data_IF_760346925819
#
_entry.id   IF_760346925819
#
_cell.length_a   1.000
_cell.length_b   1.000
_cell.length_c   1.000
_cell.angle_alpha   90.00
_cell.angle_beta   90.00
_cell.angle_gamma   90.00
#
_symmetry.space_group_name_H-M   'P 1'
#
loop_
_entity.id
_entity.type
_entity.pdbx_description
1 polymer ?
#
# COMPACT_ATOMS: atom_id res chain seq x y z
N UNK A 1 -0.26 22.56 0.20
CA UNK A 1 -0.17 22.91 -1.83
C UNK A 1 -1.23 21.61 -2.40
N UNK A 2 -1.20 21.22 -3.66
CA UNK A 2 -1.27 19.97 -4.25
C UNK A 2 -1.21 18.81 -3.31
N UNK A 3 0.40 18.44 -3.24
CA UNK A 3 1.12 17.36 -2.74
C UNK A 3 0.27 17.27 -1.59
N UNK A 4 0.36 18.13 -0.76
CA UNK A 4 -0.31 17.87 0.81
C UNK A 4 -1.48 17.94 0.78
N UNK A 5 -3.11 17.90 -0.30
CA UNK A 5 -4.09 17.74 -0.33
C UNK A 5 -4.32 16.12 -0.29
N UNK A 6 -3.65 15.44 -1.25
CA UNK A 6 -3.37 13.98 -1.52
C UNK A 6 -2.86 13.00 -0.22
N UNK A 7 -1.86 13.51 0.43
CA UNK A 7 -1.34 12.97 1.34
C UNK A 7 -2.70 13.05 2.92
N UNK A 8 -3.30 14.27 2.56
CA UNK A 8 -4.78 14.50 2.99
C UNK A 8 -5.82 13.67 2.84
N UNK A 9 -5.56 13.43 1.19
CA UNK A 9 -6.71 12.32 1.17
C UNK A 9 -6.86 11.08 0.99
N UNK A 10 -5.31 10.36 1.86
CA UNK A 10 -5.28 9.10 2.54
C UNK A 10 -4.08 8.75 1.76
N UNK A 11 -3.49 9.18 0.40
CA UNK A 11 -2.16 9.08 -0.26
C UNK A 11 -1.39 8.50 0.49
N UNK A 12 -0.17 7.40 0.60
CA UNK A 12 0.77 7.08 1.18
C UNK A 12 2.03 7.54 0.49
N UNK A 13 2.09 7.82 -0.06
CA UNK A 13 3.28 7.96 -1.16
C UNK A 13 2.19 9.13 -1.86
N UNK A 14 3.41 9.30 -2.81
CA UNK A 14 3.49 10.65 -4.10
C UNK A 14 4.70 10.57 -4.55
N UNK A 15 4.43 9.99 -5.96
CA UNK A 15 6.16 10.70 -6.55
C UNK A 15 5.49 12.05 -7.77
N UNK A 16 6.64 12.68 -7.45
CA UNK A 16 6.43 14.16 -8.11
C UNK A 16 7.85 14.49 -8.58
N UNK A 17 7.51 15.73 -9.84
CA UNK A 17 8.92 16.52 -10.36
C UNK A 17 8.55 17.91 -9.73
N UNK A 18 9.79 18.14 -9.61
CA UNK A 18 10.30 19.73 -9.52
C UNK A 18 10.15 20.61 -10.72
N UNK A 19 10.92 20.15 -11.96
CA UNK A 19 10.95 21.30 -13.16
C UNK A 19 9.71 20.45 -13.91
N UNK A 20 9.09 20.77 -15.28
CA UNK A 20 9.09 20.03 -16.22
C UNK A 20 9.51 19.55 -16.66
N UNK A 21 8.95 18.10 -17.35
CA UNK A 21 10.06 17.09 -17.65
C UNK A 21 9.16 16.66 -19.04
N UNK A 22 10.04 15.82 -19.81
CA UNK A 22 10.30 15.31 -21.07
C UNK A 22 9.26 14.12 -21.06
N UNK A 23 7.80 13.78 -21.55
CA UNK A 23 7.46 13.03 -22.04
C UNK A 23 7.75 11.55 -21.52
N UNK A 24 8.68 11.33 -22.88
CA UNK A 24 9.17 9.95 -23.00
C UNK A 24 10.50 9.56 -21.76
N UNK A 25 10.84 10.29 -21.50
CA UNK A 25 11.35 9.89 -19.63
C UNK A 25 10.76 9.95 -19.25
N UNK A 26 9.73 10.93 -18.71
CA UNK A 26 8.70 10.65 -17.50
C UNK A 26 7.86 8.88 -17.63
N UNK A 27 7.57 8.93 -18.94
CA UNK A 27 7.24 7.63 -19.26
C UNK A 27 8.15 6.68 -18.56
N UNK A 28 9.23 6.42 -19.27
CA UNK A 28 10.23 5.61 -18.93
C UNK A 28 10.58 5.39 -17.30
N UNK A 29 10.69 6.39 -16.79
CA UNK A 29 11.17 6.86 -14.74
C UNK A 29 9.71 6.17 -14.44
N UNK A 30 8.64 6.11 -14.85
CA UNK A 30 7.24 5.99 -13.88
C UNK A 30 6.91 4.16 -13.96
N UNK A 31 7.28 3.86 -15.58
CA UNK A 31 7.26 1.88 -15.62
C UNK A 31 8.30 1.51 -14.72
N UNK A 32 9.35 1.89 -15.24
CA UNK A 32 10.70 1.49 -14.81
C UNK A 32 10.60 1.05 -13.17
N UNK A 33 9.80 2.43 -12.23
CA UNK A 33 9.76 2.32 -10.83
C UNK A 33 8.81 1.44 -10.55
N UNK A 34 7.62 1.15 -11.09
CA UNK A 34 6.47 0.56 -10.74
C UNK A 34 6.93 -0.98 -11.72
N UNK A 35 6.97 -1.31 -12.48
CA UNK A 35 7.88 -2.69 -12.82
C UNK A 35 8.99 -3.16 -11.81
N UNK A 36 9.97 -2.51 -11.32
CA UNK A 36 10.74 -2.95 -10.16
C UNK A 36 10.26 -3.22 -9.26
N UNK A 37 9.33 -2.07 -8.64
CA UNK A 37 8.60 -2.35 -7.17
C UNK A 37 7.47 -3.22 -7.62
N UNK A 38 7.36 -3.98 -8.73
CA UNK A 38 6.09 -5.14 -8.34
C UNK A 38 7.27 -6.72 -8.71
N UNK A 39 8.11 -6.57 -9.57
CA UNK A 39 8.47 -7.59 -9.85
C UNK A 39 9.66 -8.16 -9.07
N UNK A 40 10.09 -7.41 -7.87
CA UNK A 40 11.30 -7.54 -6.67
C UNK A 40 10.29 -7.58 -5.57
N UNK A 41 10.27 -8.75 -4.74
CA UNK A 41 9.44 -8.78 -3.60
C UNK A 41 10.18 -8.31 -2.38
N UNK A 42 9.84 -7.53 -1.56
CA UNK A 42 10.55 -6.74 -0.49
C UNK A 42 11.58 -5.51 -0.84
N UNK A 43 11.24 -4.94 -2.20
CA UNK A 43 12.09 -3.46 -2.86
C UNK A 43 10.90 -2.65 -2.10
N UNK A 44 11.61 -1.37 -1.85
CA UNK A 44 11.28 -0.08 -0.81
C UNK A 44 10.90 0.71 -2.50
N UNK A 45 9.83 1.31 -2.53
CA UNK A 45 9.45 2.66 -3.65
C UNK A 45 10.93 3.59 -3.51
N UNK A 46 11.54 3.95 -2.95
CA UNK A 46 12.28 4.63 -2.85
C UNK A 46 13.34 3.97 -3.67
N UNK A 47 13.94 2.49 -3.55
CA UNK A 47 14.69 1.76 -3.74
C UNK A 47 14.51 1.71 -5.30
N UNK A 48 13.08 1.44 -5.85
CA UNK A 48 12.73 1.15 -7.24
C UNK A 48 12.99 2.68 -7.90
N UNK A 49 12.42 3.89 -7.47
CA UNK A 49 12.72 5.20 -7.74
C UNK A 49 14.24 5.03 -8.54
N UNK A 50 15.17 4.72 -7.53
CA UNK A 50 16.72 4.72 -7.84
C UNK A 50 16.58 4.17 -8.61
N UNK A 51 16.24 3.07 -9.39
CA UNK A 51 17.09 1.98 -10.03
C UNK A 51 16.05 2.82 -11.35
N UNK A 52 15.08 3.34 -11.74
CA UNK A 52 14.44 3.54 -12.69
C UNK A 52 15.29 4.63 -13.40
N UNK A 53 15.85 5.87 -12.39
CA UNK A 53 16.49 6.51 -12.48
C UNK A 53 18.03 6.20 -13.37
N UNK A 54 18.48 5.31 -12.44
CA UNK A 54 19.79 4.66 -12.86
C UNK A 54 20.11 4.27 -14.40
N UNK A 55 18.48 3.67 -14.98
CA UNK A 55 17.90 2.83 -15.84
C UNK A 55 17.87 4.49 -16.95
N UNK A 56 17.68 4.95 -16.27
CA UNK A 56 16.51 6.51 -17.40
C UNK A 56 18.65 6.79 -17.79
N UNK A 57 19.10 7.10 -16.86
CA UNK A 57 20.44 7.98 -16.95
C UNK A 57 21.57 6.69 -17.59
N UNK A 58 21.19 5.59 -17.85
CA UNK A 58 22.24 4.65 -18.57
C UNK A 58 21.68 4.92 -19.91
N UNK A 59 20.61 5.29 -20.35
CA UNK A 59 19.64 5.31 -22.26
C UNK A 59 20.18 6.11 -23.10
N UNK A 60 20.66 6.09 -24.04
CA UNK A 60 21.50 6.89 -25.06
C UNK A 60 20.27 7.79 -25.23
N UNK A 61 21.01 9.43 -25.19
CA UNK A 61 20.33 10.67 -25.05
C UNK A 61 19.31 11.62 -23.84
N UNK A 62 19.35 10.65 -22.72
CA UNK A 62 18.58 10.46 -21.66
C UNK A 62 19.69 10.86 -20.64
N UNK A 63 20.91 10.80 -20.46
CA UNK A 63 21.56 10.63 -19.66
C UNK A 63 21.71 12.11 -18.78
N UNK A 64 21.65 13.24 -19.59
CA UNK A 64 21.27 14.58 -19.12
C UNK A 64 20.11 14.33 -17.66
N UNK A 65 21.09 15.37 -16.16
CA UNK A 65 20.17 15.40 -15.22
C UNK A 65 18.46 15.87 -15.23
N UNK A 66 18.48 16.60 -16.62
CA UNK A 66 17.38 17.09 -16.83
C UNK A 66 16.06 16.11 -16.56
N UNK A 67 16.36 14.91 -17.38
CA UNK A 67 15.87 13.65 -17.44
C UNK A 67 15.14 13.12 -16.85
N UNK A 68 15.80 12.73 -15.47
CA UNK A 68 15.94 11.72 -14.42
C UNK A 68 16.07 12.07 -13.46
N UNK A 69 16.53 13.10 -13.09
CA UNK A 69 16.74 14.24 -11.51
C UNK A 69 15.69 15.13 -11.33
N UNK A 70 14.61 15.27 -12.04
CA UNK A 70 13.53 16.16 -11.52
C UNK A 70 12.90 15.41 -10.18
N UNK A 71 12.51 13.96 -10.54
CA UNK A 71 11.59 13.46 -9.73
C UNK A 71 12.38 13.05 -7.91
N UNK A 72 11.25 13.33 -7.46
CA UNK A 72 11.21 12.60 -5.97
C UNK A 72 10.06 12.54 -5.11
N UNK A 73 10.17 11.14 -4.27
CA UNK A 73 9.18 10.52 -3.56
C UNK A 73 9.12 10.82 -2.24
N UNK A 74 7.57 11.84 -2.04
CA UNK A 74 7.25 12.24 -1.04
C UNK A 74 6.39 11.11 0.02
N UNK A 75 6.61 11.26 1.04
CA UNK A 75 5.54 9.77 1.52
C UNK A 75 6.17 8.86 2.44
N UNK A 76 5.56 7.98 3.46
CA UNK A 76 6.29 6.32 3.60
C UNK A 76 6.99 5.82 3.07
N UNK A 77 7.90 5.71 2.90
CA UNK A 77 8.79 5.02 1.36
C UNK A 77 9.51 3.79 2.60
N UNK A 78 8.88 3.11 3.66
CA UNK A 78 9.14 2.69 4.76
C UNK A 78 8.50 1.10 4.68
N UNK A 79 8.94 0.32 4.54
CA UNK A 79 8.46 -1.02 4.68
C UNK A 79 7.41 -1.52 2.87
N UNK A 80 8.70 -2.98 2.38
CA UNK A 80 7.59 -3.80 1.53
C UNK A 80 6.17 -3.87 2.28
N UNK A 81 5.72 -3.08 2.05
CA UNK A 81 3.79 -2.95 1.92
C UNK A 81 3.01 -4.11 1.81
N UNK A 82 2.03 -4.43 2.10
CA UNK A 82 0.50 -5.38 1.30
C UNK A 82 -0.13 -4.93 -0.29
N UNK A 83 0.57 -3.41 0.12
CA UNK A 83 0.37 -3.03 -1.38
C UNK A 83 1.52 -3.77 -2.40
N UNK A 84 2.42 -3.99 -2.22
CA UNK A 84 3.27 -4.59 -3.40
C UNK A 84 2.49 -5.65 -3.08
N UNK A 85 2.20 -6.66 -2.49
CA UNK A 85 1.29 -8.27 -2.90
C UNK A 85 0.51 -8.45 -3.43
N UNK A 86 0.04 -7.02 -3.03
CA UNK A 86 -1.72 -6.83 -3.88
C UNK A 86 -1.28 -6.47 -5.72
N UNK A 87 -0.21 -5.42 -5.75
CA UNK A 87 -0.19 -5.22 -7.24
C UNK A 87 0.45 -6.62 -7.97
N UNK A 88 1.61 -7.34 -7.25
CA UNK A 88 1.96 -8.56 -7.89
C UNK A 88 0.92 -9.75 -8.27
N UNK A 89 0.01 -9.57 -7.59
CA UNK A 89 -1.36 -10.49 -7.94
C UNK A 89 -2.09 -10.02 -8.83
N UNK A 90 -2.16 -8.43 -9.08
CA UNK A 90 -3.24 -8.50 -9.88
C UNK A 90 -2.29 -8.47 -11.14
N UNK A 91 -0.97 -7.89 -11.35
CA UNK A 91 -0.13 -8.01 -12.53
C UNK A 91 -0.03 -9.38 -12.97
N UNK A 92 0.41 -10.73 -12.21
CA UNK A 92 0.52 -12.04 -12.40
C UNK A 92 -1.16 -12.22 -13.21
N UNK A 93 -2.08 -11.94 -12.57
CA UNK A 93 -3.27 -11.98 -13.07
C UNK A 93 -3.72 -11.31 -14.36
N UNK A 94 -3.05 -10.29 -14.59
CA UNK A 94 -2.98 -9.80 -16.22
C UNK A 94 -2.38 -10.57 -16.92
N UNK A 95 -0.82 -10.91 -16.43
CA UNK A 95 0.17 -11.08 -17.21
C UNK A 95 -0.61 -12.85 -17.45
N UNK A 96 -1.05 -13.59 -16.79
CA UNK A 96 -1.79 -14.85 -17.31
C UNK A 96 -2.76 -15.26 -18.46
N UNK A 97 -3.15 -13.78 -19.03
CA UNK A 97 -3.65 -14.67 -20.15
C UNK A 97 -4.98 -15.34 -19.77
N UNK A 98 -6.01 -14.78 -19.03
CA UNK A 98 -7.58 -15.90 -18.96
C UNK A 98 -8.18 -15.88 -20.37
N UNK A 99 -7.47 -16.82 -20.90
CA UNK A 99 -8.14 -17.53 -21.63
C UNK A 99 -10.15 -17.69 -21.58
N UNK A 100 -10.84 -17.29 -22.23
CA UNK A 100 -12.41 -17.21 -21.18
C UNK A 100 -12.70 -18.82 -20.15
N UNK A 101 -12.93 -18.20 -19.25
CA UNK A 101 -13.92 -18.51 -17.85
C UNK A 101 -14.07 -17.73 -16.66
N UNK A 102 -14.79 -16.76 -16.26
CA UNK A 102 -15.27 -15.96 -15.15
C UNK A 102 -15.60 -16.64 -14.67
N UNK A 103 -15.41 -17.88 -13.74
CA UNK A 103 -15.90 -18.14 -12.61
C UNK A 103 -15.51 -16.74 -11.37
N UNK A 104 -15.89 -16.07 -11.24
CA UNK A 104 -15.93 -15.37 -10.19
C UNK A 104 -16.26 -15.88 -9.10
N UNK A 105 -15.89 -15.73 -8.35
CA UNK A 105 -16.49 -16.33 -6.61
C UNK A 105 -17.58 -15.10 -6.33
N UNK A 106 -18.21 -15.18 -6.32
CA UNK A 106 -19.37 -14.53 -5.75
C UNK A 106 -19.61 -14.85 -4.20
N UNK A 107 -18.50 -13.59 -3.76
CA UNK A 107 -18.80 -13.41 -2.14
C UNK A 107 -19.23 -12.48 -1.89
N UNK A 108 -20.62 -11.88 -2.63
CA UNK A 108 -20.62 -10.58 -2.43
C UNK A 108 -22.39 -11.04 -1.82
N UNK A 109 -22.86 -12.10 -1.24
CA UNK A 109 -24.17 -12.42 -0.76
C UNK A 109 -24.09 -12.83 0.29
N UNK A 110 -24.06 -12.41 1.51
CA UNK A 110 -24.35 -12.68 2.83
C UNK A 110 -24.50 -10.97 4.02
N UNK A 111 -25.28 -10.41 3.69
CA UNK A 111 -25.48 -9.52 3.68
C UNK A 111 -26.65 -8.87 4.32
N UNK A 112 -27.50 -9.89 3.86
CA UNK A 112 -29.24 -10.09 3.75
C UNK A 112 -29.48 -11.17 4.29
N UNK A 113 -29.51 -11.60 5.66
CA UNK A 113 -29.98 -12.50 6.56
C UNK A 113 -29.49 -12.36 8.15
N UNK A 114 -29.12 -11.53 8.68
CA UNK A 114 -29.50 -11.32 10.25
C UNK A 114 -30.84 -10.99 10.71
N UNK A 115 -31.63 -12.37 11.34
CA UNK A 115 -32.95 -12.01 12.01
C UNK A 115 -32.75 -11.20 12.88
N UNK A 116 -33.31 -10.09 12.92
CA UNK A 116 -33.82 -8.96 14.00
C UNK A 116 -34.74 -9.90 15.04
N UNK A 117 -33.79 -10.62 16.28
CA UNK A 117 -34.93 -10.66 17.41
C UNK A 117 -33.92 -11.68 18.69
N UNK A 118 -33.43 -10.33 19.18
CA UNK A 118 -33.00 -10.40 20.41
C UNK A 118 -32.66 -9.08 21.09
N UNK A 119 -33.90 -8.49 21.60
CA UNK A 119 -33.72 -7.71 22.77
C UNK A 119 -35.50 -8.27 23.39
N UNK A 120 -34.85 -8.28 24.68
CA UNK A 120 -35.57 -8.80 25.67
C UNK A 120 -35.65 -10.10 26.56
N UNK A 121 -35.27 -10.18 27.45
CA UNK A 121 -35.12 -11.11 28.22
C UNK A 121 -34.33 -11.16 29.64
N UNK A 122 -34.77 -9.82 30.79
CA UNK A 122 -34.25 -9.92 31.89
C UNK A 122 -34.59 -10.63 32.62
N UNK A 123 -33.36 -11.24 33.33
CA UNK A 123 -34.01 -11.47 34.93
C UNK A 123 -32.57 -12.12 35.54
N UNK A 124 -32.08 -10.79 36.84
CA UNK A 124 -30.74 -11.41 37.46
C UNK A 124 -31.49 -12.48 38.14
N UNK A 125 -30.26 -13.29 39.68
CA UNK A 125 -29.07 -12.62 39.90
C UNK A 125 -28.33 -13.58 40.73
N UNK A 126 -26.95 -13.20 40.96
CA UNK A 126 -25.91 -14.38 40.81
C UNK A 126 -24.86 -13.96 41.89
N UNK A 127 -24.80 -13.36 42.67
CA UNK A 127 -23.57 -12.68 43.46
C UNK A 127 -22.90 -14.14 44.26
N UNK A 128 -21.71 -14.20 44.16
CA UNK A 128 -20.14 -14.53 44.49
C UNK A 128 -19.38 -13.76 44.63
N UNK A 129 -19.28 -13.46 46.27
CA UNK A 129 -17.97 -12.69 46.61
C UNK A 129 -16.63 -13.83 46.95
N UNK A 130 -15.56 -13.40 46.23
CA UNK A 130 -14.12 -13.56 47.32
C UNK A 130 -13.48 -12.41 46.94
N UNK A 131 -12.71 -11.57 47.56
CA UNK A 131 -12.24 -11.56 49.27
C UNK A 131 -10.87 -11.83 48.82
N UNK A 132 -10.13 -10.68 49.16
CA UNK A 132 -8.40 -11.27 49.42
C UNK A 132 -7.56 -9.93 48.98
N UNK A 133 -7.77 -8.81 49.98
CA UNK A 133 -6.94 -7.22 49.84
C UNK A 133 -5.37 -7.50 49.80
N UNK A 134 -4.92 -6.98 49.53
CA UNK A 134 -3.70 -6.50 49.30
C UNK A 134 -2.53 -6.24 50.58
N UNK A 135 -1.14 -6.58 51.00
CA UNK A 135 -0.36 -5.83 51.49
C UNK A 135 1.23 -6.25 51.03
N UNK A 136 1.87 -5.15 51.07
CA UNK A 136 3.89 -4.84 51.35
C UNK A 136 4.33 -5.60 50.21
N UNK A 137 5.39 -5.10 50.02
CA UNK A 137 6.09 -3.87 49.96
C UNK A 137 7.75 -3.87 49.92
N UNK A 138 8.45 -2.67 49.33
CA UNK A 138 9.99 -2.57 49.56
C UNK A 138 10.96 -3.53 48.17
N UNK A 139 11.37 -2.44 47.22
CA UNK A 139 12.17 -2.43 46.34
C UNK A 139 13.65 -2.17 47.19
N UNK A 140 14.75 -2.67 46.93
CA UNK A 140 15.88 -2.26 47.52
C UNK A 140 16.65 -1.15 46.69
#
# INVERSE_FOLDING_TARGET
GLAQAFLFAGARSLLVSHWSVDDLSARQLMVETMRRYVEVPGTRKAAALRFAMQTVRSTPGLEHPFFWAPFDLVGTGDRPTRDQDRLAMFVAAAESGADGDLGLPSGTADLAQRPQSFLRGSHAPGLVANGGDPLAGNTP
#
